data_IF_982662982375
#
_entry.id   IF_982662982375
#
_cell.length_a   1.000
_cell.length_b   1.000
_cell.length_c   1.000
_cell.angle_alpha   90.00
_cell.angle_beta   90.00
_cell.angle_gamma   90.00
#
_symmetry.space_group_name_H-M   'P 1'
#
loop_
_entity.id
_entity.type
_entity.pdbx_description
1 polymer ?
#
# COMPACT_ATOMS: atom_id res chain seq x y z
N UNK A 1 23.23 16.62 -29.96
CA UNK A 1 21.98 16.22 -29.01
C UNK A 1 22.85 15.61 -27.99
N UNK A 2 23.90 16.05 -26.89
CA UNK A 2 24.34 15.38 -26.25
C UNK A 2 23.26 14.73 -24.84
N UNK A 3 23.06 13.22 -25.22
CA UNK A 3 21.93 12.61 -24.19
C UNK A 3 22.68 12.83 -22.45
N UNK A 4 22.29 13.07 -21.85
CA UNK A 4 22.72 13.57 -20.33
C UNK A 4 22.70 11.54 -19.94
N UNK A 5 23.23 11.29 -18.92
CA UNK A 5 23.41 10.13 -18.42
C UNK A 5 21.85 9.87 -18.11
N UNK A 6 21.77 8.44 -18.10
CA UNK A 6 20.21 7.65 -18.00
C UNK A 6 19.95 7.86 -16.74
N UNK A 7 18.68 8.51 -16.61
CA UNK A 7 17.96 8.35 -15.33
C UNK A 7 17.30 7.47 -14.84
N UNK A 8 16.71 6.77 -15.45
CA UNK A 8 16.16 5.63 -15.61
C UNK A 8 16.97 3.97 -15.41
N UNK A 9 17.28 3.03 -14.47
CA UNK A 9 17.99 1.83 -14.82
C UNK A 9 16.57 0.96 -15.75
N UNK A 10 17.60 0.44 -16.54
CA UNK A 10 17.01 -0.29 -17.59
C UNK A 10 16.43 -1.51 -17.00
N UNK A 11 15.39 -2.06 -17.51
CA UNK A 11 14.42 -3.60 -17.34
C UNK A 11 13.42 -3.26 -15.63
N UNK A 12 13.60 -2.24 -15.43
CA UNK A 12 12.66 -1.30 -14.14
C UNK A 12 11.39 -1.37 -14.29
N UNK A 13 10.35 -1.86 -13.49
CA UNK A 13 9.21 -1.43 -13.98
C UNK A 13 8.99 -0.09 -13.08
N UNK A 14 8.40 0.72 -13.63
CA UNK A 14 8.08 2.35 -13.98
C UNK A 14 6.38 2.32 -13.46
N UNK A 15 6.03 2.95 -12.72
CA UNK A 15 4.56 3.55 -12.01
C UNK A 15 4.63 5.19 -12.51
N UNK A 16 3.79 5.77 -13.05
CA UNK A 16 3.52 6.67 -13.52
C UNK A 16 2.78 7.72 -12.98
N UNK A 17 2.89 8.61 -12.11
CA UNK A 17 1.44 9.70 -11.52
C UNK A 17 1.33 10.38 -12.15
N UNK A 18 -0.01 10.57 -12.79
CA UNK A 18 -0.47 11.92 -13.79
C UNK A 18 -1.47 12.72 -12.38
N UNK A 19 -0.49 13.89 -12.09
CA UNK A 19 -1.56 14.88 -11.32
C UNK A 19 -2.04 16.23 -12.02
N UNK A 20 -3.35 16.21 -12.39
CA UNK A 20 -3.66 17.35 -12.82
C UNK A 20 -4.80 18.27 -11.95
N UNK A 21 -4.54 19.08 -12.00
CA UNK A 21 -5.37 20.41 -11.62
C UNK A 21 -6.07 21.02 -11.84
N UNK A 22 -7.26 20.75 -11.95
CA UNK A 22 -8.36 21.49 -12.91
C UNK A 22 -9.55 22.26 -11.81
N UNK A 23 -10.13 23.90 -12.83
CA UNK A 23 -10.79 24.68 -11.98
C UNK A 23 -12.46 23.41 -11.36
N UNK A 24 -12.84 23.96 -10.07
CA UNK A 24 -14.47 23.27 -10.16
C UNK A 24 -15.14 24.00 -11.02
N UNK A 25 -15.24 24.29 -12.38
CA UNK A 25 -16.01 25.32 -13.28
C UNK A 25 -16.94 24.29 -13.35
N UNK A 26 -17.78 25.27 -14.06
CA UNK A 26 -19.53 24.20 -14.23
C UNK A 26 -19.38 23.87 -15.78
N UNK A 27 -18.23 24.23 -16.63
CA UNK A 27 -17.96 23.43 -17.54
C UNK A 27 -17.61 21.81 -17.33
N UNK A 28 -15.86 22.17 -16.71
CA UNK A 28 -15.76 20.66 -16.10
C UNK A 28 -16.35 19.58 -15.32
N UNK A 29 -17.32 20.20 -14.41
CA UNK A 29 -18.68 19.55 -13.52
C UNK A 29 -19.47 19.08 -14.97
N UNK A 30 -20.12 19.49 -16.06
CA UNK A 30 -20.61 19.29 -17.31
C UNK A 30 -19.90 17.90 -17.63
N UNK A 31 -18.87 18.17 -17.58
CA UNK A 31 -17.91 17.20 -19.17
C UNK A 31 -18.21 16.13 -18.50
N UNK A 32 -17.82 15.25 -17.53
CA UNK A 32 -17.96 13.91 -16.91
C UNK A 32 -16.73 13.40 -17.07
N UNK A 33 -17.17 12.06 -17.67
CA UNK A 33 -15.53 11.40 -17.63
C UNK A 33 -15.04 11.33 -18.99
N UNK A 34 -13.22 12.02 -18.71
CA UNK A 34 -12.36 12.03 -19.63
C UNK A 34 -11.71 11.33 -20.08
N UNK A 35 -10.54 10.59 -20.81
CA UNK A 35 -9.86 9.75 -21.01
C UNK A 35 -8.46 10.73 -21.24
N UNK A 36 -7.33 10.09 -20.42
CA UNK A 36 -6.18 10.58 -20.07
C UNK A 36 -5.29 9.19 -20.30
N UNK A 37 -4.23 9.57 -21.65
CA UNK A 37 -3.12 8.86 -22.11
C UNK A 37 -1.89 9.51 -21.89
N UNK A 38 -1.11 8.30 -21.34
CA UNK A 38 0.48 8.34 -21.48
C UNK A 38 1.02 7.48 -22.20
N UNK A 39 2.09 8.04 -22.85
CA UNK A 39 2.84 7.08 -23.93
C UNK A 39 4.42 7.41 -23.54
N UNK A 40 5.35 6.27 -23.18
CA UNK A 40 6.40 6.15 -23.33
C UNK A 40 7.38 6.89 -25.19
N UNK A 41 8.07 7.81 -25.08
CA UNK A 41 8.71 7.78 -26.12
C UNK A 41 9.80 7.72 -26.00
N UNK A 42 11.36 6.61 -27.34
CA UNK A 42 12.55 6.38 -26.94
C UNK A 42 13.14 7.57 -27.49
N UNK A 43 14.23 8.02 -28.07
CA UNK A 43 14.93 8.81 -28.48
C UNK A 43 14.76 8.69 -30.01
N UNK A 44 14.15 7.72 -30.20
CA UNK A 44 14.12 7.92 -31.89
C UNK A 44 12.76 8.41 -31.86
N UNK A 45 11.56 8.94 -31.06
CA UNK A 45 10.52 9.47 -30.97
C UNK A 45 9.27 8.25 -31.18
N UNK A 46 9.52 6.76 -30.95
CA UNK A 46 8.68 5.79 -31.44
C UNK A 46 8.00 5.47 -30.09
N UNK A 47 6.99 5.21 -29.96
CA UNK A 47 5.96 5.33 -28.74
C UNK A 47 6.48 3.81 -28.75
N UNK A 48 7.18 3.51 -27.18
CA UNK A 48 7.62 2.44 -26.70
C UNK A 48 6.25 1.95 -25.44
N UNK A 49 5.74 2.43 -25.25
CA UNK A 49 4.71 1.71 -24.44
C UNK A 49 3.26 3.19 -24.51
N UNK A 50 2.32 2.58 -23.87
CA UNK A 50 1.26 3.60 -24.04
C UNK A 50 0.14 2.62 -23.13
N UNK A 51 -0.28 3.69 -22.00
CA UNK A 51 -1.75 3.11 -21.02
C UNK A 51 -2.54 4.62 -21.03
N UNK A 52 -3.86 4.27 -20.97
CA UNK A 52 -4.70 4.73 -21.19
C UNK A 52 -6.14 4.45 -19.69
N UNK A 53 -6.22 5.56 -19.19
CA UNK A 53 -7.10 5.43 -17.71
C UNK A 53 -8.18 6.27 -18.01
N UNK A 54 -9.29 6.08 -17.87
CA UNK A 54 -10.31 7.34 -17.78
C UNK A 54 -10.63 7.59 -16.89
N UNK A 55 -10.76 8.77 -16.68
CA UNK A 55 -10.82 9.78 -15.47
C UNK A 55 -11.88 10.94 -15.14
N UNK A 56 -12.98 11.25 -14.28
CA UNK A 56 -14.28 12.31 -13.51
C UNK A 56 -13.28 13.49 -12.44
N UNK A 57 -14.08 14.21 -13.39
CA UNK A 57 -13.85 15.11 -11.59
C UNK A 57 -15.22 14.82 -10.55
N UNK A 58 -14.21 14.83 -9.55
CA UNK A 58 -14.94 14.28 -8.32
C UNK A 58 -16.44 14.59 -8.40
N UNK A 59 -17.54 14.25 -8.30
CA UNK A 59 -18.94 14.52 -8.05
C UNK A 59 -19.16 14.66 -6.90
N UNK A 60 -19.87 16.00 -6.22
CA UNK A 60 -20.46 16.31 -5.27
C UNK A 60 -21.32 16.94 -5.76
N UNK A 61 -22.49 16.61 -4.37
CA UNK A 61 -23.83 16.93 -4.53
C UNK A 61 -24.29 18.52 -4.45
N UNK A 62 -25.34 19.17 -4.81
CA UNK A 62 -25.48 20.47 -5.30
C UNK A 62 -25.22 20.98 -3.79
N UNK A 63 -25.77 20.40 -2.98
CA UNK A 63 -26.21 20.67 -1.43
C UNK A 63 -24.50 20.58 -0.77
N UNK A 64 -24.01 19.91 -0.53
CA UNK A 64 -22.49 19.33 -0.22
C UNK A 64 -21.80 20.69 -0.72
N UNK A 65 -21.70 20.77 -2.00
CA UNK A 65 -21.45 22.38 -2.39
C UNK A 65 -21.52 23.12 -1.70
N UNK A 66 -22.98 23.32 -1.18
CA UNK A 66 -23.32 24.50 -0.83
C UNK A 66 -22.70 24.91 0.80
N UNK A 67 -23.01 24.00 1.42
CA UNK A 67 -21.83 23.70 2.72
C UNK A 67 -20.47 23.66 2.51
N UNK A 68 -19.71 23.23 1.31
CA UNK A 68 -18.34 23.04 1.45
C UNK A 68 -18.20 24.87 1.11
N UNK A 69 -18.79 25.53 0.57
CA UNK A 69 -18.91 26.68 -0.54
C UNK A 69 -18.63 27.57 0.90
N UNK A 70 -19.54 27.57 1.45
CA UNK A 70 -19.88 28.76 2.54
C UNK A 70 -18.69 28.60 3.93
N UNK A 71 -18.58 26.47 4.11
CA UNK A 71 -17.39 26.84 4.58
C UNK A 71 -15.49 27.38 4.37
N UNK A 72 -15.31 27.33 2.64
CA UNK A 72 -14.24 28.01 2.19
C UNK A 72 -14.10 29.10 1.87
N UNK A 73 -14.97 29.74 1.87
CA UNK A 73 -15.60 31.35 2.11
C UNK A 73 -14.55 32.08 2.58
N UNK A 74 -14.77 31.70 4.13
CA UNK A 74 -13.92 32.34 5.12
C UNK A 74 -12.03 32.37 4.67
N UNK A 75 -11.63 30.63 4.54
CA UNK A 75 -10.87 30.74 3.70
C UNK A 75 -10.20 30.82 2.58
N UNK A 76 -10.79 31.28 1.64
CA UNK A 76 -10.90 31.72 0.53
C UNK A 76 -10.63 33.52 0.31
N UNK A 77 -11.48 34.58 1.01
CA UNK A 77 -10.84 36.10 1.65
C UNK A 77 -9.70 35.39 2.53
N UNK A 78 -9.53 34.54 3.16
CA UNK A 78 -8.36 34.67 3.74
C UNK A 78 -6.87 34.41 3.12
N UNK A 79 -7.18 33.52 1.39
CA UNK A 79 -6.02 33.80 0.39
C UNK A 79 -5.80 32.47 0.92
N UNK A 80 -6.42 31.01 1.53
CA UNK A 80 -5.54 30.00 1.79
C UNK A 80 -5.87 28.87 1.04
N UNK A 81 -7.19 29.29 0.30
CA UNK A 81 -8.18 28.24 -0.36
C UNK A 81 -7.97 28.67 -1.68
N UNK A 82 -8.24 27.89 -2.84
CA UNK A 82 -8.03 27.74 -4.27
C UNK A 82 -9.49 26.68 -4.43
N UNK A 83 -10.12 27.35 -5.34
CA UNK A 83 -12.10 26.48 -6.01
C UNK A 83 -11.39 25.35 -6.89
N UNK A 84 -9.80 24.65 -6.68
CA UNK A 84 -9.08 23.87 -7.72
C UNK A 84 -9.21 22.15 -6.99
N UNK A 85 -9.65 21.13 -7.86
CA UNK A 85 -9.32 19.99 -7.45
C UNK A 85 -8.28 19.10 -8.23
N UNK A 86 -7.11 18.46 -7.40
CA UNK A 86 -6.20 17.81 -7.59
C UNK A 86 -6.75 16.28 -7.87
N UNK A 87 -6.76 15.48 -8.85
CA UNK A 87 -6.60 14.39 -9.89
C UNK A 87 -5.67 13.94 -10.11
N UNK A 88 -5.77 12.55 -9.50
CA UNK A 88 -4.20 11.93 -9.31
C UNK A 88 -4.41 10.71 -10.13
N UNK A 89 -3.85 10.65 -11.34
CA UNK A 89 -3.79 9.11 -12.00
C UNK A 89 -2.73 8.30 -11.69
N UNK A 90 -2.88 7.01 -11.74
CA UNK A 90 -1.89 6.02 -11.10
C UNK A 90 -1.58 4.83 -12.48
N UNK A 91 -0.89 4.99 -13.28
CA UNK A 91 -0.98 4.35 -14.53
C UNK A 91 0.63 3.50 -13.76
N UNK A 92 0.10 2.33 -14.34
CA UNK A 92 1.27 1.25 -14.22
C UNK A 92 1.57 0.22 -15.10
N UNK A 93 2.59 -0.58 -15.43
CA UNK A 93 2.71 -1.49 -16.61
C UNK A 93 4.17 -1.09 -17.79
N UNK A 94 4.77 0.05 -17.09
CA UNK A 94 5.67 0.52 -18.04
C UNK A 94 7.10 0.05 -17.64
N UNK A 95 7.39 -0.78 -18.37
CA UNK A 95 8.99 -1.47 -18.21
C UNK A 95 10.12 -0.15 -19.13
N UNK A 96 10.86 -0.38 -18.39
CA UNK A 96 12.48 0.67 -19.38
C UNK A 96 13.00 -0.13 -20.33
N UNK A 97 12.56 -0.40 -21.46
CA UNK A 97 13.37 -0.95 -22.37
C UNK A 97 14.79 -0.98 -22.39
N UNK A 98 14.67 -1.79 -23.98
CA UNK A 98 16.70 -1.35 -24.15
C UNK A 98 16.92 -0.10 -24.87
N UNK A 99 16.08 0.66 -25.26
CA UNK A 99 16.08 2.13 -25.75
C UNK A 99 15.60 2.65 -24.65
N UNK A 100 16.50 4.07 -24.45
CA UNK A 100 16.09 4.59 -23.31
C UNK A 100 15.17 5.18 -23.85
N UNK A 101 14.09 5.59 -22.46
CA UNK A 101 12.93 6.80 -22.74
C UNK A 101 13.52 8.15 -22.52
N UNK A 102 13.22 8.47 -23.35
CA UNK A 102 13.53 10.25 -23.69
C UNK A 102 12.33 11.11 -22.82
N UNK A 103 11.25 10.78 -23.43
CA UNK A 103 9.89 11.80 -22.98
C UNK A 103 8.54 10.90 -22.63
N UNK A 104 8.20 12.07 -21.79
CA UNK A 104 7.14 11.00 -21.50
C UNK A 104 6.03 11.81 -21.88
N UNK A 105 4.97 11.31 -23.12
CA UNK A 105 3.54 12.44 -23.54
C UNK A 105 2.64 12.25 -23.06
N UNK A 106 1.75 13.04 -22.48
CA UNK A 106 0.55 13.02 -21.53
C UNK A 106 -0.57 13.54 -23.22
N UNK A 107 -1.53 12.80 -22.83
CA UNK A 107 -2.53 12.97 -24.14
C UNK A 107 -4.11 12.99 -23.56
N UNK A 108 -4.66 14.17 -23.16
CA UNK A 108 -5.86 14.08 -23.15
C UNK A 108 -7.32 13.76 -24.37
N UNK A 109 -7.64 12.75 -24.36
CA UNK A 109 -8.28 12.03 -25.34
C UNK A 109 -9.91 12.48 -25.15
N UNK A 110 -10.19 13.33 -26.45
CA UNK A 110 -12.12 13.94 -25.55
C UNK A 110 -12.83 12.38 -25.94
N UNK A 111 -14.24 12.41 -25.74
CA UNK A 111 -14.97 11.67 -25.56
C UNK A 111 -15.45 11.58 -27.55
N UNK A 112 -15.79 10.58 -27.68
CA UNK A 112 -16.57 10.96 -29.51
C UNK A 112 -18.06 11.63 -29.49
N UNK A 113 -18.64 11.32 -28.13
CA UNK A 113 -20.18 12.00 -28.20
C UNK A 113 -20.19 13.72 -27.64
N UNK A 114 -18.75 13.85 -27.72
CA UNK A 114 -18.78 15.60 -27.74
C UNK A 114 -18.15 16.03 -29.59
N UNK A 115 -18.59 17.00 -29.69
CA UNK A 115 -18.38 17.74 -31.41
C UNK A 115 -16.84 18.05 -31.10
N UNK A 116 -16.07 18.04 -32.83
CA UNK A 116 -14.66 17.88 -32.30
C UNK A 116 -13.89 19.68 -32.05
N UNK A 117 -13.34 19.83 -30.75
CA UNK A 117 -13.03 20.72 -29.82
C UNK A 117 -13.88 21.05 -28.77
N UNK A 118 -15.02 20.28 -28.58
CA UNK A 118 -15.63 20.37 -27.26
C UNK A 118 -15.79 18.85 -26.80
N UNK A 119 -15.51 19.32 -25.13
CA UNK A 119 -15.04 18.16 -24.42
C UNK A 119 -13.52 17.63 -23.91
N UNK A 120 -12.72 18.84 -24.03
CA UNK A 120 -11.51 18.71 -23.51
C UNK A 120 -11.72 19.59 -21.44
N UNK A 121 -11.49 18.86 -20.91
CA UNK A 121 -11.39 19.94 -19.65
C UNK A 121 -10.45 20.79 -19.42
N UNK A 122 -10.61 21.80 -18.39
CA UNK A 122 -9.96 22.87 -18.28
C UNK A 122 -9.10 22.65 -16.90
N UNK A 123 -7.62 22.82 -17.72
CA UNK A 123 -6.56 22.40 -16.80
C UNK A 123 -5.69 23.65 -16.38
N UNK A 124 -5.52 24.16 -15.23
CA UNK A 124 -4.52 24.95 -14.86
C UNK A 124 -3.44 24.41 -14.61
N UNK A 125 -3.08 23.08 -13.81
CA UNK A 125 -1.72 22.69 -14.20
C UNK A 125 -1.73 20.91 -14.20
N UNK A 126 -0.56 20.95 -14.73
CA UNK A 126 -0.27 19.37 -15.02
C UNK A 126 0.97 18.74 -14.20
N UNK A 127 1.56 17.69 -13.28
CA UNK A 127 2.52 17.31 -12.64
C UNK A 127 2.87 16.21 -13.10
N UNK A 128 3.70 15.82 -13.66
CA UNK A 128 4.13 14.47 -13.96
C UNK A 128 5.24 14.03 -12.65
N UNK A 129 4.98 12.94 -11.76
CA UNK A 129 5.94 11.96 -10.79
C UNK A 129 6.14 10.66 -11.75
N UNK A 130 7.38 10.15 -11.81
CA UNK A 130 7.64 9.29 -12.05
C UNK A 130 8.45 8.37 -10.51
N UNK A 131 7.99 7.24 -10.58
CA UNK A 131 7.98 6.50 -9.45
C UNK A 131 8.53 5.03 -9.68
N UNK A 132 9.51 4.57 -9.25
CA UNK A 132 9.72 3.08 -9.27
C UNK A 132 8.50 2.68 -9.00
N UNK A 133 8.44 1.65 -9.39
CA UNK A 133 6.98 0.77 -8.60
C UNK A 133 7.76 -0.25 -7.69
N UNK A 134 7.58 0.24 -6.48
CA UNK A 134 7.94 -1.19 -5.83
C UNK A 134 7.41 -2.64 -5.78
N UNK A 135 8.50 -2.92 -5.78
CA UNK A 135 8.09 -4.61 -6.23
C UNK A 135 6.66 -4.83 -4.94
N UNK A 136 5.54 -5.43 -5.15
CA UNK A 136 4.93 -6.32 -4.15
C UNK A 136 5.18 -7.01 -3.21
N UNK A 137 6.51 -6.97 -3.74
CA UNK A 137 7.20 -7.78 -2.23
C UNK A 137 7.56 -6.75 -0.91
N UNK A 138 7.54 -5.48 -1.03
CA UNK A 138 7.72 -4.43 -0.31
C UNK A 138 6.60 -4.86 0.72
N UNK A 139 5.14 -5.29 0.19
CA UNK A 139 3.74 -5.53 0.61
C UNK A 139 3.89 -6.63 1.43
N UNK A 140 4.31 -7.92 0.67
CA UNK A 140 4.89 -9.10 0.97
C UNK A 140 5.52 -9.31 2.26
N UNK A 141 6.88 -8.26 2.01
CA UNK A 141 7.66 -8.21 2.88
C UNK A 141 7.35 -7.93 4.60
N UNK A 142 6.20 -6.78 4.03
CA UNK A 142 5.74 -6.34 5.14
C UNK A 142 4.86 -6.88 6.00
N UNK A 143 3.99 -7.75 5.81
CA UNK A 143 3.24 -9.43 5.78
C UNK A 143 3.79 -10.16 6.52
N UNK A 144 4.80 -10.46 5.61
CA UNK A 144 5.88 -11.92 6.20
C UNK A 144 6.71 -10.93 7.96
N UNK A 145 6.95 -9.99 7.61
CA UNK A 145 7.29 -9.22 9.33
C UNK A 145 6.36 -9.77 10.04
N UNK A 146 5.34 -9.48 10.14
CA UNK A 146 4.03 -9.13 11.04
C UNK A 146 3.68 -11.38 11.74
N UNK A 147 3.93 -12.01 10.55
CA UNK A 147 3.99 -13.49 11.06
C UNK A 147 5.12 -13.99 11.63
N UNK A 148 6.56 -13.64 11.07
CA UNK A 148 7.28 -13.93 12.10
C UNK A 148 7.55 -13.64 13.63
N UNK A 149 6.67 -12.26 13.45
CA UNK A 149 6.74 -11.55 14.75
C UNK A 149 5.95 -12.99 15.99
N UNK A 150 4.91 -12.37 15.16
CA UNK A 150 3.37 -14.00 15.93
C UNK A 150 4.02 -15.27 16.04
N UNK A 151 4.90 -15.53 14.82
CA UNK A 151 5.63 -17.08 15.66
C UNK A 151 6.40 -17.29 16.42
N UNK A 152 7.08 -16.21 16.45
CA UNK A 152 7.99 -15.83 17.93
C UNK A 152 7.49 -15.67 18.71
N UNK A 153 6.67 -15.05 19.01
CA UNK A 153 5.77 -14.91 20.53
C UNK A 153 5.12 -16.49 20.57
N UNK A 154 4.16 -17.11 19.86
CA UNK A 154 3.96 -18.28 19.78
C UNK A 154 4.50 -19.29 20.21
N UNK A 155 6.01 -19.22 20.04
CA UNK A 155 6.98 -20.19 20.56
C UNK A 155 7.45 -19.91 21.45
N UNK A 156 7.96 -18.52 21.69
CA UNK A 156 8.06 -18.17 23.06
C UNK A 156 7.19 -18.62 24.56
N UNK A 157 6.03 -18.61 24.12
CA UNK A 157 4.99 -18.94 25.05
C UNK A 157 4.54 -19.87 25.38
N UNK A 158 4.83 -20.75 24.17
CA UNK A 158 4.77 -22.54 24.59
C UNK A 158 6.10 -23.08 25.34
N UNK A 159 7.12 -22.44 24.89
CA UNK A 159 7.95 -22.52 25.39
C UNK A 159 8.29 -22.31 27.04
N UNK A 160 7.69 -21.12 27.86
CA UNK A 160 7.51 -21.35 29.42
C UNK A 160 6.43 -21.88 29.49
N UNK A 161 5.45 -22.24 28.94
CA UNK A 161 4.19 -23.02 29.63
C UNK A 161 4.81 -24.64 29.50
N UNK A 162 5.79 -25.09 28.53
CA UNK A 162 6.18 -26.27 28.90
C UNK A 162 7.03 -26.29 29.96
N UNK A 163 7.92 -25.23 29.96
CA UNK A 163 8.86 -24.82 31.58
C UNK A 163 8.24 -25.14 33.18
N UNK A 164 6.65 -24.43 33.06
CA UNK A 164 6.17 -24.25 33.84
C UNK A 164 5.85 -25.90 34.43
N UNK A 165 5.25 -26.16 33.23
CA UNK A 165 4.48 -27.68 33.28
C UNK A 165 5.51 -28.68 33.99
N UNK A 166 7.12 -28.86 33.19
CA UNK A 166 7.74 -29.67 34.12
C UNK A 166 8.05 -29.18 35.76
N UNK A 167 8.40 -27.89 35.27
CA UNK A 167 8.59 -27.27 36.87
C UNK A 167 7.81 -27.68 37.94
N UNK A 168 6.21 -27.65 37.44
CA UNK A 168 4.73 -28.10 38.12
C UNK A 168 4.82 -29.19 38.37
N UNK A 169 5.51 -30.62 37.61
CA UNK A 169 5.03 -31.43 37.62
C UNK A 169 5.75 -32.70 39.12
N UNK A 170 6.60 -31.88 39.41
CA UNK A 170 7.40 -32.68 40.82
C UNK A 170 6.31 -32.42 41.97
N UNK A 171 5.69 -30.98 41.51
CA UNK A 171 4.82 -29.65 42.80
C UNK A 171 3.12 -30.69 43.00
N UNK A 172 3.15 -32.03 41.17
CA UNK A 172 1.15 -31.95 41.56
C UNK A 172 1.31 -33.78 41.75
N UNK A 173 2.44 -34.42 41.49
CA UNK A 173 2.99 -36.23 42.19
C UNK A 173 3.06 -35.98 43.00
N UNK A 174 2.67 -35.94 44.28
CA UNK A 174 2.83 -36.46 45.98
C UNK A 174 3.28 -37.63 45.60
N UNK A 175 4.55 -38.07 46.39
CA UNK A 175 5.67 -39.37 46.09
C UNK A 175 4.33 -40.25 47.25
N UNK A 176 3.53 -41.22 46.93
CA UNK A 176 2.98 -41.98 47.95
C UNK A 176 4.66 -42.67 48.22
N UNK A 177 5.01 -42.49 49.27
CA UNK A 177 6.27 -43.16 49.85
C UNK A 177 5.03 -43.96 51.20
N UNK A 178 5.17 -45.28 50.23
CA UNK A 178 4.91 -46.42 50.42
C UNK A 178 5.85 -47.31 51.81
N UNK A 179 5.00 -46.96 53.13
CA UNK A 179 5.74 -47.46 54.53
C UNK A 179 5.81 -48.89 54.59
N UNK A 180 6.59 -49.34 54.13
CA UNK A 180 6.94 -50.89 54.67
C UNK A 180 7.31 -50.94 56.51
N UNK A 181 6.62 -50.60 56.86
CA UNK A 181 6.96 -51.09 58.27
C UNK A 181 7.02 -52.88 58.78
N UNK A 182 8.06 -53.54 58.98
CA UNK A 182 8.24 -54.31 59.33
C UNK A 182 9.19 -54.49 60.54
N UNK A 183 8.98 -54.41 61.77
CA UNK A 183 9.85 -54.43 62.79
C UNK A 183 9.80 -55.87 63.40
N UNK A 184 10.89 -56.32 63.31
CA UNK A 184 11.45 -57.59 63.35
C UNK A 184 11.89 -57.30 65.16
N UNK A 185 11.26 -57.89 66.16
CA UNK A 185 11.49 -57.90 67.59
C UNK A 185 11.08 -59.51 68.01
N UNK A 186 12.20 -60.03 67.99
CA UNK A 186 12.82 -60.88 69.55
C UNK A 186 12.48 -60.89 70.78
N UNK A 187 12.72 -61.37 71.94
CA UNK A 187 12.47 -63.03 72.09
C UNK A 187 11.67 -63.40 72.95
N UNK A 188 11.64 -64.92 73.18
CA UNK A 188 12.00 -65.10 74.58
C UNK A 188 11.85 -67.21 74.36
N UNK A 189 12.65 -67.53 75.09
CA UNK A 189 13.37 -67.60 76.47
C UNK A 189 13.15 -69.00 76.91
N UNK A 190 14.44 -69.70 77.65
CA UNK A 190 15.14 -70.51 78.22
C UNK A 190 14.74 -72.42 77.52
N UNK A 191 15.79 -73.15 77.57
CA UNK A 191 16.62 -74.14 78.84
C UNK A 191 15.51 -75.21 78.47
N UNK A 192 16.25 -76.35 78.35
CA UNK A 192 17.97 -76.75 78.92
C UNK A 192 17.56 -78.54 79.00
N UNK A 193 18.77 -78.70 78.40
CA UNK A 193 18.96 -80.14 78.40
C UNK A 193 18.65 -81.10 77.88
#
# INVERSE_FOLDING_TARGET
>A
MRLGPRALQKNHRLQLVVSLVLPESDYNRKLGMFQVRAELLSASGKVTHSSSQPCMLRFKSPHIRFVETFLRTGTLLAGYSSESQIINIKMTGFVEGNDPTVCVRIIIEQRAEYKPGAGIPEIYAASLKLESQLPLMKRMIWNWRITIFIWVVMTLFVFELLIVLVCCRPLIIPRTRTNSETPNRLPDGGTSS
#
